data_IF_990090851114
#
_entry.id   IF_990090851114
#
_cell.length_a   1.000
_cell.length_b   1.000
_cell.length_c   1.000
_cell.angle_alpha   90.00
_cell.angle_beta   90.00
_cell.angle_gamma   90.00
#
_symmetry.space_group_name_H-M   'P 1'
#
loop_
_entity.id
_entity.type
_entity.pdbx_description
1 polymer ?
#
# COMPACT_ATOMS: atom_id res chain seq x y z
N UNK A 1 33.45 -2.86 5.45
CA UNK A 1 31.99 -2.63 5.91
C UNK A 1 31.18 -3.20 5.91
N UNK A 2 30.96 -4.05 6.85
CA UNK A 2 29.75 -5.12 6.22
C UNK A 2 28.44 -4.56 5.65
N UNK A 3 27.97 -5.36 4.90
CA UNK A 3 26.18 -4.99 4.00
C UNK A 3 25.53 -4.60 5.48
N UNK A 4 25.63 -5.49 6.41
CA UNK A 4 24.32 -6.07 7.19
C UNK A 4 24.49 -4.86 8.01
N UNK A 5 25.32 -4.02 8.50
CA UNK A 5 26.27 -3.07 8.94
C UNK A 5 24.79 -1.45 8.62
N UNK A 6 25.20 -1.56 7.31
CA UNK A 6 24.84 -0.37 6.50
C UNK A 6 23.42 -0.51 6.57
N UNK A 7 22.80 -1.82 6.41
CA UNK A 7 21.74 -1.99 6.06
C UNK A 7 20.62 -1.64 7.92
N UNK A 8 21.28 -2.33 8.92
CA UNK A 8 20.98 -1.32 9.95
C UNK A 8 21.09 -0.05 10.10
N UNK A 9 22.13 0.87 9.55
CA UNK A 9 22.31 1.93 9.64
C UNK A 9 20.62 3.01 9.04
N UNK A 10 20.94 2.40 7.84
CA UNK A 10 19.73 2.95 7.26
C UNK A 10 18.57 2.75 7.62
N UNK A 11 18.02 1.88 7.56
CA UNK A 11 16.88 1.36 8.78
C UNK A 11 16.62 2.26 9.96
N UNK A 12 17.68 2.57 11.22
CA UNK A 12 17.59 3.48 12.07
C UNK A 12 17.80 5.00 11.64
N UNK A 13 18.28 5.36 10.35
CA UNK A 13 18.19 6.64 10.17
C UNK A 13 16.62 6.54 9.23
N UNK A 14 15.98 5.94 8.86
CA UNK A 14 14.33 6.14 8.54
C UNK A 14 13.45 6.35 9.67
N UNK A 15 13.58 5.34 10.98
CA UNK A 15 13.29 5.69 12.29
C UNK A 15 12.82 7.14 12.99
N UNK A 16 14.65 7.69 12.61
CA UNK A 16 14.40 9.25 13.17
C UNK A 16 13.57 9.93 12.24
N UNK A 17 13.91 9.98 10.77
CA UNK A 17 13.58 10.60 10.06
C UNK A 17 12.08 10.90 9.88
N UNK A 18 11.09 9.36 10.41
CA UNK A 18 9.59 9.29 10.45
C UNK A 18 9.19 10.19 11.80
N UNK A 19 9.80 10.59 12.82
CA UNK A 19 9.46 10.68 13.65
C UNK A 19 8.37 10.12 14.66
N UNK A 20 8.82 8.39 14.53
CA UNK A 20 8.27 7.34 15.11
C UNK A 20 6.91 7.19 14.31
N UNK A 21 6.85 7.69 12.72
CA UNK A 21 5.00 7.32 11.98
C UNK A 21 5.75 6.40 11.24
N UNK A 22 4.92 5.17 11.31
CA UNK A 22 4.97 3.77 10.33
C UNK A 22 4.85 4.27 9.35
N UNK A 23 3.68 5.40 8.61
CA UNK A 23 3.90 5.92 7.54
C UNK A 23 4.91 6.22 6.74
N UNK A 24 5.02 7.48 7.59
CA UNK A 24 6.41 8.15 6.86
C UNK A 24 7.58 7.60 6.78
N UNK A 25 7.93 6.40 8.15
CA UNK A 25 8.56 5.40 7.83
C UNK A 25 8.66 4.93 6.15
N UNK A 26 7.56 4.28 5.81
CA UNK A 26 7.41 3.07 4.80
C UNK A 26 7.06 4.29 3.29
N UNK A 27 7.20 5.48 3.31
CA UNK A 27 7.21 6.57 2.15
C UNK A 27 8.10 6.58 2.12
N UNK A 28 9.04 7.07 2.91
CA UNK A 28 10.66 7.29 2.62
C UNK A 28 11.15 6.12 2.48
N UNK A 29 11.39 4.84 2.91
CA UNK A 29 11.72 3.35 2.11
C UNK A 29 11.16 2.98 0.62
N UNK A 30 10.26 3.40 0.57
CA UNK A 30 9.67 2.95 -1.13
C UNK A 30 10.07 3.86 -1.62
N UNK A 31 10.29 5.38 -1.33
CA UNK A 31 10.81 6.30 -2.56
C UNK A 31 12.15 6.30 -2.41
N UNK A 32 13.31 5.71 -1.77
CA UNK A 32 14.45 5.15 -1.63
C UNK A 32 14.66 4.02 -2.83
N UNK A 33 13.58 2.85 -2.24
CA UNK A 33 14.14 1.71 -3.24
C UNK A 33 13.68 1.96 -4.91
N UNK A 34 12.83 2.99 -5.04
CA UNK A 34 12.13 2.95 -6.22
C UNK A 34 12.22 4.19 -7.12
N UNK A 35 13.83 5.30 -6.24
CA UNK A 35 14.96 6.04 -7.35
C UNK A 35 14.75 5.69 -8.31
N UNK A 36 14.59 6.69 -9.64
CA UNK A 36 15.26 6.17 -10.90
C UNK A 36 13.91 5.40 -11.76
N UNK A 37 13.27 4.60 -11.14
CA UNK A 37 12.12 4.19 -12.14
C UNK A 37 11.37 5.17 -12.67
N UNK A 38 11.09 6.28 -11.80
CA UNK A 38 9.97 6.99 -12.38
C UNK A 38 8.68 6.47 -11.72
N UNK A 39 8.28 5.61 -10.46
CA UNK A 39 7.24 5.74 -9.65
C UNK A 39 8.20 6.43 -8.34
N UNK A 40 6.47 7.36 -7.78
CA UNK A 40 6.75 8.20 -6.51
C UNK A 40 5.44 7.11 -5.51
N UNK A 41 5.99 7.45 -4.72
CA UNK A 41 4.78 6.96 -3.41
C UNK A 41 4.77 8.82 -2.49
N UNK A 42 3.39 8.34 -2.81
CA UNK A 42 2.90 10.18 -1.94
C UNK A 42 1.73 9.69 -0.78
N UNK A 43 1.42 10.49 -0.58
CA UNK A 43 0.82 10.54 1.04
C UNK A 43 -0.68 10.79 0.25
N UNK A 44 -1.67 9.61 0.85
CA UNK A 44 -2.90 10.08 -0.10
C UNK A 44 -4.26 10.24 0.52
N UNK A 45 -3.93 10.97 2.20
CA UNK A 45 -4.61 11.36 3.23
C UNK A 45 -5.30 12.64 2.42
N UNK A 46 -4.81 13.47 1.77
CA UNK A 46 -5.49 14.79 2.11
C UNK A 46 -6.21 14.65 -0.03
N UNK A 47 -7.49 14.77 0.22
CA UNK A 47 -7.96 14.57 -1.21
C UNK A 47 -7.44 15.38 -2.20
N UNK A 48 -7.89 16.65 -1.38
CA UNK A 48 -7.44 18.26 -1.66
C UNK A 48 -5.93 18.40 -2.19
N UNK A 49 -5.17 17.76 -1.83
CA UNK A 49 -3.70 17.88 -2.10
C UNK A 49 -3.68 16.99 -3.14
N UNK A 50 -4.34 15.64 -3.16
CA UNK A 50 -4.43 14.86 -4.51
C UNK A 50 -4.86 15.51 -5.63
N UNK A 51 -6.01 16.25 -5.93
CA UNK A 51 -7.28 17.06 -6.57
C UNK A 51 -6.21 18.00 -7.46
N UNK A 52 -5.56 18.70 -6.41
CA UNK A 52 -4.27 19.97 -6.53
C UNK A 52 -3.83 19.42 -7.52
N UNK A 53 -2.98 18.32 -6.99
CA UNK A 53 -1.77 17.51 -8.13
C UNK A 53 -1.59 17.10 -8.69
N UNK A 54 -2.81 16.70 -9.25
CA UNK A 54 -3.96 16.36 -10.28
C UNK A 54 -4.79 15.70 -10.49
N UNK A 55 -6.25 16.09 -11.38
CA UNK A 55 -7.10 15.90 -11.54
C UNK A 55 -7.52 14.80 -12.31
N UNK A 56 -6.43 14.20 -13.06
CA UNK A 56 -6.30 12.98 -13.54
C UNK A 56 -6.63 11.64 -12.91
N UNK A 57 -5.09 11.97 -11.97
CA UNK A 57 -5.14 10.87 -10.68
C UNK A 57 -5.94 10.97 -9.97
N UNK A 58 -6.46 11.92 -9.04
CA UNK A 58 -7.61 11.95 -8.28
C UNK A 58 -8.73 11.20 -8.94
N UNK A 59 -9.37 11.54 -10.42
CA UNK A 59 -10.75 11.00 -10.90
C UNK A 59 -10.15 9.24 -10.76
N UNK A 60 -9.09 8.79 -11.02
CA UNK A 60 -9.02 7.52 -10.62
C UNK A 60 -8.98 6.92 -9.60
N UNK A 61 -8.66 7.62 -8.71
CA UNK A 61 -8.33 6.97 -6.69
C UNK A 61 -9.93 7.38 -6.29
N UNK A 62 -11.02 8.29 -6.82
CA UNK A 62 -12.27 8.43 -6.43
C UNK A 62 -12.64 7.16 -6.78
N UNK A 63 -13.40 6.91 -5.62
CA UNK A 63 -14.77 6.04 -6.19
C UNK A 63 -16.48 6.71 -6.43
N UNK A 64 -16.91 6.32 -7.37
CA UNK A 64 -17.73 6.82 -8.22
C UNK A 64 -19.30 6.11 -6.59
N UNK A 65 -19.85 7.32 -6.80
CA UNK A 65 -21.36 6.92 -5.69
C UNK A 65 -22.38 6.53 -7.12
N UNK A 66 -23.01 5.59 -6.47
CA UNK A 66 -24.16 5.41 -7.28
C UNK A 66 -25.38 6.06 -7.45
N UNK A 67 -25.52 6.66 -6.22
CA UNK A 67 -26.92 7.09 -5.78
C UNK A 67 -26.76 8.59 -5.00
N UNK A 68 -26.35 9.31 -5.40
CA UNK A 68 -25.61 10.78 -4.48
C UNK A 68 -26.07 11.43 -5.50
N UNK A 69 -27.31 13.18 -5.26
CA UNK A 69 -27.35 14.38 -6.16
C UNK A 69 -26.32 15.40 -5.74
N UNK A 70 -25.75 15.26 -4.51
CA UNK A 70 -24.53 16.37 -4.60
C UNK A 70 -23.20 16.06 -4.57
N UNK A 71 -22.74 14.58 -4.24
CA UNK A 71 -21.27 14.11 -4.45
C UNK A 71 -21.58 13.01 -5.50
N UNK A 72 -20.98 13.01 -6.83
CA UNK A 72 -21.15 11.38 -7.39
C UNK A 72 -19.90 11.02 -6.95
N UNK A 73 -18.90 11.33 -5.98
CA UNK A 73 -17.50 10.38 -5.65
C UNK A 73 -17.58 10.08 -4.44
N UNK A 74 -16.71 9.12 -3.69
CA UNK A 74 -16.32 9.07 -2.36
C UNK A 74 -15.06 9.05 -2.23
N UNK A 75 -13.70 9.52 -1.58
CA UNK A 75 -12.98 9.61 -1.54
C UNK A 75 -12.40 8.47 -0.24
N UNK A 76 -11.34 6.93 0.04
CA UNK A 76 -11.06 5.98 0.73
C UNK A 76 -10.78 6.47 1.76
N UNK A 77 -10.17 5.62 2.21
CA UNK A 77 -9.20 5.14 3.49
C UNK A 77 -7.98 4.71 3.02
N UNK A 78 -7.05 6.22 2.13
CA UNK A 78 -5.65 5.82 1.18
C UNK A 78 -4.75 6.54 2.41
N UNK A 79 -3.50 5.89 2.72
CA UNK A 79 -2.74 6.31 3.84
C UNK A 79 -1.57 7.06 2.68
N UNK A 80 -1.38 6.19 2.13
CA UNK A 80 0.01 5.94 0.46
C UNK A 80 -0.39 5.61 -0.50
N UNK A 81 0.00 6.34 -1.60
CA UNK A 81 0.11 5.44 -3.11
C UNK A 81 1.09 6.13 -3.41
N UNK A 82 1.48 4.24 -4.48
CA UNK A 82 2.38 4.65 -5.70
C UNK A 82 1.72 4.56 -7.16
N UNK A 83 2.54 6.00 -7.41
CA UNK A 83 2.06 6.45 -8.39
C UNK A 83 3.04 6.53 -9.68
N UNK A 84 2.98 6.06 -10.93
CA UNK A 84 3.73 6.95 -11.76
C UNK A 84 3.17 7.68 -13.05
N UNK A 85 3.28 8.70 -12.54
CA UNK A 85 2.44 10.08 -13.13
C UNK A 85 1.47 10.28 -12.93
N UNK A 86 0.63 10.14 -13.35
CA UNK A 86 -0.87 10.04 -13.03
C UNK A 86 -1.29 8.86 -12.75
N UNK A 87 -0.87 7.68 -13.07
CA UNK A 87 -1.14 6.29 -13.24
C UNK A 87 -1.44 5.59 -11.71
N UNK A 88 -1.93 5.35 -10.99
CA UNK A 88 -1.98 4.82 -9.27
C UNK A 88 -1.68 3.42 -10.13
N UNK A 89 -0.92 3.19 -9.14
CA UNK A 89 -0.39 1.31 -9.39
C UNK A 89 -0.75 0.70 -7.98
N UNK A 90 -0.96 1.25 -6.59
CA UNK A 90 -1.33 1.07 -5.71
C UNK A 90 -1.52 1.76 -4.42
N UNK A 91 -2.28 1.38 -3.76
CA UNK A 91 -2.70 2.29 -2.24
C UNK A 91 -1.99 0.98 -1.06
N UNK A 92 -1.23 1.76 -0.65
CA UNK A 92 -0.38 1.34 0.35
C UNK A 92 -1.19 1.43 1.86
N UNK A 93 -2.18 0.73 2.60
CA UNK A 93 -2.66 0.92 3.91
C UNK A 93 -0.88 0.86 4.79
N UNK A 94 -0.97 1.51 5.46
CA UNK A 94 0.00 1.75 6.64
C UNK A 94 -0.46 1.33 8.33
N UNK A 95 -0.95 0.23 8.70
CA UNK A 95 -1.08 0.40 10.09
C UNK A 95 -0.49 -0.64 11.21
N UNK A 96 -0.14 0.34 12.28
CA UNK A 96 1.03 -0.33 13.92
C UNK A 96 -0.09 -1.59 14.11
N UNK A 97 -0.93 -1.63 14.15
CA UNK A 97 -1.68 -2.84 14.49
C UNK A 97 -3.09 -2.97 13.68
N UNK A 98 -3.70 -4.25 13.83
CA UNK A 98 -4.55 -4.43 13.15
C UNK A 98 -6.33 -4.88 13.91
N UNK A 99 -6.49 -3.91 14.61
CA UNK A 99 -7.69 -4.10 15.12
C UNK A 99 -8.91 -3.17 14.49
N UNK A 100 -10.10 -2.96 15.08
CA UNK A 100 -10.87 -2.44 14.63
C UNK A 100 -10.92 -1.33 12.41
N UNK A 101 -9.65 -0.88 12.85
CA UNK A 101 -9.25 -0.55 11.82
C UNK A 101 -8.85 -1.22 10.16
N UNK A 102 -8.34 -2.65 10.36
CA UNK A 102 -8.18 -3.83 9.85
C UNK A 102 -9.36 -4.12 9.11
N UNK A 103 -10.93 -4.05 9.46
CA UNK A 103 -11.45 -4.47 8.65
C UNK A 103 -11.84 -3.27 7.43
N UNK A 104 -11.98 -1.65 8.03
CA UNK A 104 -12.04 -0.80 6.98
C UNK A 104 -10.94 -0.80 5.99
N UNK A 105 -9.72 -1.03 6.36
CA UNK A 105 -8.67 -1.21 5.06
C UNK A 105 -9.33 -2.77 4.18
N UNK A 106 -10.09 -3.64 4.42
CA UNK A 106 -10.70 -4.56 3.81
C UNK A 106 -11.74 -4.38 3.14
N UNK A 107 -12.43 -3.54 3.47
CA UNK A 107 -13.98 -3.08 3.02
C UNK A 107 -13.16 -2.05 1.74
N UNK A 108 -12.77 -0.89 1.94
CA UNK A 108 -11.74 -0.22 0.62
C UNK A 108 -11.53 -1.24 -0.02
N UNK A 109 -10.47 -2.16 0.33
CA UNK A 109 -9.68 -2.98 -1.00
C UNK A 109 -10.54 -3.69 -1.59
N UNK A 110 -11.88 -4.47 -1.42
CA UNK A 110 -13.25 -4.98 -1.84
C UNK A 110 -13.45 -3.97 -3.20
N UNK A 111 -13.84 -2.77 -2.31
CA UNK A 111 -14.26 -1.68 -3.71
C UNK A 111 -13.31 -1.25 -4.67
N UNK A 112 -11.92 -1.23 -4.63
CA UNK A 112 -10.83 -0.79 -5.35
C UNK A 112 -10.91 -2.20 -6.00
N UNK A 113 -10.97 -3.23 -5.46
CA UNK A 113 -10.51 -4.80 -6.26
C UNK A 113 -11.47 -4.54 -7.70
N UNK A 114 -13.21 -4.38 -6.69
CA UNK A 114 -13.95 -4.85 -8.26
C UNK A 114 -14.17 -3.32 -8.86
N UNK A 115 -13.79 -2.38 -8.61
CA UNK A 115 -14.23 -0.95 -9.34
C UNK A 115 -12.88 -0.57 -10.58
N UNK A 116 -11.52 -0.85 -9.88
CA UNK A 116 -10.46 -0.57 -10.20
C UNK A 116 -9.75 -1.87 -10.52
N UNK A 117 -8.31 -1.30 -11.03
CA UNK A 117 -7.08 -2.03 -11.42
C UNK A 117 -5.60 -1.81 -10.21
N UNK A 118 -6.21 -0.90 -9.53
CA UNK A 118 -4.82 -0.60 -8.28
C UNK A 118 -5.41 -1.91 -7.35
N UNK A 119 -3.99 -1.87 -6.98
CA UNK A 119 -3.70 -2.97 -6.19
C UNK A 119 -3.88 -2.42 -4.37
N UNK A 120 -4.64 -3.10 -3.59
CA UNK A 120 -4.56 -2.87 -2.14
C UNK A 120 -3.76 -3.69 -1.46
N UNK A 121 -2.38 -2.62 -0.48
CA UNK A 121 -1.62 -3.52 0.16
C UNK A 121 -1.86 -3.19 1.85
N UNK A 122 -1.68 -3.71 2.35
CA UNK A 122 -0.96 -3.34 3.99
C UNK A 122 0.32 -3.44 3.93
N UNK A 123 0.90 -2.06 4.60
CA UNK A 123 2.17 -2.29 4.84
C UNK A 123 2.57 -2.39 6.22
N UNK A 124 3.00 -3.54 7.63
CA UNK A 124 2.92 -3.19 9.10
C UNK A 124 4.06 -3.36 9.56
N UNK A 125 4.84 -3.23 10.56
CA UNK A 125 5.42 -3.61 11.60
C UNK A 125 4.75 -4.56 12.39
N UNK A 126 3.83 -4.95 12.69
CA UNK A 126 3.06 -6.05 13.22
C UNK A 126 3.74 -5.99 14.59
N UNK A 127 3.07 -5.29 15.19
CA UNK A 127 2.97 -4.28 16.99
C UNK A 127 3.11 -5.35 17.77
N UNK A 128 2.16 -6.90 17.34
CA UNK A 128 1.62 -7.20 18.25
C UNK A 128 0.40 -7.63 18.66
N UNK A 129 -0.18 -8.75 19.05
CA UNK A 129 -1.18 -8.59 19.84
C UNK A 129 -1.20 -9.44 21.25
N UNK A 130 0.09 -9.55 21.98
CA UNK A 130 0.06 -10.10 23.15
C UNK A 130 -0.19 -9.30 24.49
N UNK A 131 0.10 -9.57 25.58
CA UNK A 131 -0.15 -9.08 26.76
C UNK A 131 1.25 -8.04 26.78
N UNK A 132 1.03 -7.39 28.07
CA UNK A 132 1.79 -6.14 28.21
C UNK A 132 3.50 -6.85 28.77
N UNK A 133 4.35 -6.59 27.74
CA UNK A 133 5.77 -7.00 27.98
C UNK A 133 6.00 -8.47 27.24
N UNK A 134 4.51 -8.65 26.38
CA UNK A 134 5.03 -10.18 25.20
C UNK A 134 4.10 -9.68 24.21
N UNK A 135 5.58 -9.97 22.80
CA UNK A 135 5.03 -9.97 21.80
C UNK A 135 4.30 -10.95 21.03
N UNK A 136 3.54 -10.87 20.54
CA UNK A 136 2.49 -12.35 19.85
C UNK A 136 1.99 -11.82 18.58
N UNK A 137 2.52 -12.21 17.26
CA UNK A 137 1.99 -11.53 15.74
C UNK A 137 0.71 -11.83 16.23
N UNK A 138 0.12 -11.15 15.24
CA UNK A 138 -0.67 -10.42 14.54
C UNK A 138 -1.61 -11.56 13.45
N UNK A 139 -0.68 -11.77 12.84
CA UNK A 139 -0.81 -12.74 11.45
C UNK A 139 -0.92 -14.74 11.51
N UNK A 140 -0.30 -15.18 13.40
CA UNK A 140 0.04 -16.42 13.07
C UNK A 140 0.97 -16.95 12.23
N UNK A 141 1.03 -18.32 11.80
CA UNK A 141 1.80 -18.71 11.23
C UNK A 141 0.84 -19.37 9.79
N UNK A 142 1.46 -19.66 8.66
CA UNK A 142 0.78 -20.67 7.83
C UNK A 142 -0.05 -21.49 8.01
N UNK A 143 0.28 -22.60 8.88
CA UNK A 143 0.31 -23.41 9.34
C UNK A 143 -0.94 -23.71 10.45
N UNK A 144 -0.86 -22.42 10.75
CA UNK A 144 -2.19 -21.85 12.18
C UNK A 144 -2.03 -20.35 12.06
N UNK A 145 -3.22 -20.11 11.02
CA UNK A 145 -3.36 -18.82 10.41
C UNK A 145 -4.51 -17.91 11.48
N UNK A 146 -4.29 -17.10 11.85
CA UNK A 146 -5.35 -16.19 12.56
C UNK A 146 -6.29 -15.70 11.50
N UNK A 147 -7.08 -15.35 12.16
CA UNK A 147 -8.50 -14.57 11.79
C UNK A 147 -8.36 -13.25 10.42
N UNK A 148 -7.15 -12.32 10.57
CA UNK A 148 -6.30 -11.53 10.22
C UNK A 148 -5.87 -11.80 8.92
N UNK A 149 -4.75 -13.11 9.21
CA UNK A 149 -4.07 -13.57 8.20
C UNK A 149 -5.36 -14.25 6.80
N UNK A 150 -6.52 -14.98 7.98
CA UNK A 150 -7.13 -15.78 6.60
C UNK A 150 -8.08 -14.71 6.11
N UNK A 151 -8.36 -13.63 6.90
CA UNK A 151 -9.14 -12.66 5.74
C UNK A 151 -8.18 -11.32 5.00
N UNK A 152 -7.04 -11.53 4.83
CA UNK A 152 -6.25 -10.65 4.39
C UNK A 152 -5.76 -11.18 3.12
N UNK A 153 -5.43 -13.04 2.93
CA UNK A 153 -5.39 -13.86 1.98
C UNK A 153 -6.67 -13.35 1.14
N UNK A 154 -8.07 -13.18 1.68
CA UNK A 154 -9.21 -13.63 0.49
C UNK A 154 -9.09 -12.19 -0.01
N UNK A 155 -8.88 -10.72 0.63
CA UNK A 155 -9.12 -9.47 0.26
C UNK A 155 -8.03 -8.40 -0.26
N UNK A 156 -7.17 -8.90 0.26
CA UNK A 156 -5.54 -8.01 0.11
C UNK A 156 -4.30 -8.65 -1.33
N UNK A 157 -4.11 -7.63 -1.92
CA UNK A 157 -2.83 -7.80 -2.78
C UNK A 157 -1.81 -8.48 -2.64
N UNK A 158 -1.67 -7.98 -1.12
CA UNK A 158 -0.13 -8.38 -0.42
C UNK A 158 -0.46 -7.73 0.95
N UNK A 159 0.49 -8.22 1.95
CA UNK A 159 0.67 -7.69 3.31
C UNK A 159 2.42 -8.13 3.55
N UNK A 160 2.97 -6.97 3.73
CA UNK A 160 4.52 -6.51 4.22
C UNK A 160 4.54 -5.90 5.17
N UNK A 161 5.83 -6.44 5.72
CA UNK A 161 5.84 -6.67 7.29
C UNK A 161 7.33 -6.25 7.25
N UNK A 162 7.67 -5.37 8.48
CA UNK A 162 9.15 -5.00 8.96
C UNK A 162 8.95 -4.88 10.33
N UNK A 163 9.19 -5.96 11.20
CA UNK A 163 9.20 -6.07 12.39
C UNK A 163 10.30 -5.04 13.28
N UNK A 164 10.27 -3.66 13.52
CA UNK A 164 11.08 -2.58 13.54
C UNK A 164 10.65 -2.41 15.55
N UNK A 165 11.84 -2.54 16.13
CA UNK A 165 11.60 -2.65 17.11
C UNK A 165 11.27 -1.69 18.36
N UNK A 166 10.97 -0.12 17.63
CA UNK A 166 10.25 0.69 17.84
C UNK A 166 9.11 0.98 18.11
N UNK A 167 8.35 0.48 17.15
CA UNK A 167 7.15 -0.58 16.78
C UNK A 167 6.08 -1.48 17.57
N UNK A 168 6.99 -2.50 17.91
CA UNK A 168 6.95 -3.84 18.52
C UNK A 168 7.39 -3.87 19.69
N UNK A 169 6.57 -3.67 20.45
CA UNK A 169 6.91 -3.88 22.15
C UNK A 169 6.88 -4.73 22.56
N UNK A 170 7.92 -5.29 23.08
CA UNK A 170 8.26 -6.11 24.01
C UNK A 170 8.55 -7.66 23.23
N UNK A 171 9.05 -7.23 21.71
CA UNK A 171 9.59 -8.19 21.04
C UNK A 171 11.06 -8.86 21.51
N UNK A 172 11.12 -10.23 21.08
CA UNK A 172 12.89 -10.67 21.85
C UNK A 172 13.44 -11.23 20.36
N UNK A 173 15.02 -10.78 20.51
CA UNK A 173 15.95 -11.37 19.41
C UNK A 173 15.97 -12.65 19.00
N UNK A 174 15.40 -13.14 17.86
CA UNK A 174 14.72 -14.43 17.53
C UNK A 174 12.89 -14.29 17.16
N UNK A 175 12.30 -13.36 17.49
CA UNK A 175 10.68 -13.50 17.71
C UNK A 175 10.60 -12.41 16.14
N UNK A 176 9.45 -12.90 15.23
CA UNK A 176 9.51 -11.81 14.52
C UNK A 176 8.10 -12.71 13.43
N UNK A 177 7.44 -11.78 12.55
CA UNK A 177 5.94 -12.22 12.08
C UNK A 177 6.88 -13.80 11.03
N UNK A 178 6.39 -14.31 10.97
CA UNK A 178 6.31 -15.63 10.46
C UNK A 178 5.58 -15.36 8.71
N UNK A 179 6.40 -15.43 7.92
CA UNK A 179 6.36 -15.41 6.05
C UNK A 179 5.43 -16.39 5.68
N UNK A 180 5.05 -16.31 4.22
CA UNK A 180 4.21 -17.31 3.88
C UNK A 180 2.82 -16.58 2.90
N UNK A 181 2.68 -17.32 2.06
CA UNK A 181 1.79 -16.59 1.46
C UNK A 181 1.86 -15.35 0.57
N UNK A 182 0.51 -14.63 1.31
CA UNK A 182 0.48 -13.00 0.62
C UNK A 182 1.53 -11.92 2.01
N UNK A 183 1.68 -12.66 2.96
CA UNK A 183 2.59 -11.90 3.93
C UNK A 183 3.71 -12.16 4.11
N UNK A 184 4.42 -10.75 3.66
CA UNK A 184 6.06 -11.18 3.18
C UNK A 184 6.61 -9.78 3.89
N UNK A 185 7.94 -9.99 3.43
CA UNK A 185 8.34 -9.32 4.21
C UNK A 185 8.76 -7.61 3.64
N UNK A 186 9.10 -6.82 4.06
CA UNK A 186 8.82 -5.28 3.54
C UNK A 186 9.46 -4.92 2.12
N UNK A 187 10.85 -5.45 2.67
CA UNK A 187 11.76 -5.46 1.29
C UNK A 187 11.16 -6.04 -0.35
N UNK A 188 10.17 -7.04 0.05
CA UNK A 188 9.60 -7.10 -1.50
C UNK A 188 8.79 -5.71 -2.42
N UNK A 189 7.79 -5.46 -1.60
CA UNK A 189 6.99 -4.49 -2.04
C UNK A 189 7.77 -3.65 -3.25
N UNK A 190 8.75 -3.20 -3.07
CA UNK A 190 9.22 -2.54 -4.25
C UNK A 190 8.92 -2.84 -5.76
N UNK A 191 9.47 -4.50 -5.72
CA UNK A 191 9.76 -5.23 -6.50
C UNK A 191 7.95 -5.54 -7.20
N UNK A 192 7.63 -5.57 -6.53
CA UNK A 192 5.81 -6.31 -7.26
C UNK A 192 4.92 -5.10 -7.20
N UNK A 193 5.33 -3.59 -6.35
CA UNK A 193 5.71 -2.36 -7.29
C UNK A 193 5.48 -2.03 -8.99
N UNK A 194 7.07 -2.42 -8.92
CA UNK A 194 7.56 -2.01 -10.53
C UNK A 194 6.92 -3.34 -11.53
N UNK A 195 6.95 -4.36 -11.07
CA UNK A 195 5.60 -5.37 -11.29
C UNK A 195 4.23 -4.66 -12.10
N UNK A 196 3.87 -4.63 -10.90
CA UNK A 196 2.57 -3.57 -10.98
C UNK A 196 2.18 -2.61 -11.94
N UNK A 197 3.28 -1.69 -12.13
CA UNK A 197 3.52 -0.55 -12.88
C UNK A 197 3.83 -1.14 -14.14
N UNK A 198 4.23 -2.17 -14.77
CA UNK A 198 4.02 -2.34 -15.62
C UNK A 198 2.84 -2.91 -16.25
N UNK A 199 2.34 -3.58 -15.47
CA UNK A 199 1.11 -4.04 -15.62
C UNK A 199 -0.14 -2.93 -15.72
N UNK A 200 0.31 -1.96 -15.13
CA UNK A 200 -1.10 -1.12 -15.54
C UNK A 200 -0.82 0.19 -16.35
N UNK A 201 0.74 0.09 -17.07
CA UNK A 201 0.89 0.99 -17.91
C UNK A 201 0.34 -0.14 -19.50
N UNK A 202 0.68 -0.79 -19.48
CA UNK A 202 0.11 -1.61 -20.98
C UNK A 202 -1.51 -1.51 -20.98
N UNK A 203 -2.05 -1.63 -19.59
CA UNK A 203 -3.60 -1.35 -19.51
C UNK A 203 -3.91 -0.11 -20.20
N UNK A 204 -3.40 1.30 -19.52
CA UNK A 204 -3.44 2.78 -20.18
C UNK A 204 -3.14 2.88 -21.75
N UNK A 205 -2.02 2.18 -21.71
CA UNK A 205 -1.52 2.62 -23.07
C UNK A 205 -2.43 1.76 -24.26
N UNK A 206 -3.47 0.80 -23.87
CA UNK A 206 -4.19 0.06 -24.84
C UNK A 206 -5.48 0.78 -24.55
N UNK A 207 -5.93 1.04 -23.79
CA UNK A 207 -7.30 2.14 -23.75
C UNK A 207 -6.99 3.49 -23.85
N UNK A 208 -5.78 4.39 -24.03
CA UNK A 208 -5.57 5.55 -24.55
C UNK A 208 -5.64 4.69 -25.87
N UNK A 209 -5.00 3.90 -26.69
CA UNK A 209 -5.17 4.02 -28.11
C UNK A 209 -6.32 3.70 -28.73
N UNK A 210 -7.79 2.77 -27.88
CA UNK A 210 -8.52 3.10 -28.55
C UNK A 210 -9.46 3.88 -27.98
N UNK A 211 -9.46 4.95 -27.26
CA UNK A 211 -10.29 6.31 -26.91
C UNK A 211 -10.07 7.02 -28.52
N UNK A 212 -8.24 7.22 -28.72
CA UNK A 212 -7.96 7.82 -29.64
C UNK A 212 -8.56 7.66 -31.28
N UNK A 213 -8.47 6.06 -31.20
CA UNK A 213 -9.48 5.58 -32.71
C UNK A 213 -11.25 6.02 -32.78
N UNK A 214 -11.30 5.81 -31.21
CA UNK A 214 -13.15 6.25 -31.74
C UNK A 214 -13.21 7.47 -31.63
N UNK A 215 -12.12 8.45 -31.56
CA UNK A 215 -12.72 9.85 -31.40
C UNK A 215 -12.14 10.08 -32.72
N UNK A 216 -11.06 9.70 -33.97
CA UNK A 216 -11.17 9.63 -35.19
C UNK A 216 -12.33 9.10 -36.09
N UNK A 217 -13.06 8.19 -35.70
CA UNK A 217 -13.92 7.51 -36.27
C UNK A 217 -15.44 8.72 -35.66
N UNK A 218 -15.49 8.85 -34.93
CA UNK A 218 -16.60 10.19 -34.71
C UNK A 218 -16.51 11.29 -35.23
N UNK A 219 -15.01 11.54 -35.55
CA UNK A 219 -14.75 12.64 -37.14
C UNK A 219 -15.00 12.59 -38.11
N UNK A 220 -15.35 11.06 -38.57
CA UNK A 220 -15.52 10.86 -39.82
C UNK A 220 -17.02 10.36 -40.49
N UNK A 221 -18.20 10.82 -39.11
CA UNK A 221 -19.54 10.97 -39.34
C UNK A 221 -20.14 12.22 -39.08
#
# INVERSE_FOLDING_TARGET
MNSVDEAIRRRQSRVALSGGRWEDYVKIYLNEELEGTGIEVISGRSESEIRSRSPVLWKRLCLPLKVSAIEDHVWGDIDLVAVKGDIPIAIISCKVSLHGRFTETLFWSLLYRILTRIKVVLATPDAGRGREGQWVSEWGTPENPTKDRLLAESYLDGVYVENVEEWCKGIRPGQGTIFGGIVRPLSELPEDIKKWAEEAEKFYSYHGAKEDEGKRLSDFF
#
